data_IF_041230228052
#
_entry.id   IF_041230228052
#
_cell.length_a   1.000
_cell.length_b   1.000
_cell.length_c   1.000
_cell.angle_alpha   90.00
_cell.angle_beta   90.00
_cell.angle_gamma   90.00
#
_symmetry.space_group_name_H-M   'P 1'
#
loop_
_entity.id
_entity.type
_entity.pdbx_description
1 polymer ?
#
# COMPACT_ATOMS: atom_id res chain seq x y z
N UNK A 1 -2.43 -2.29 -19.98
CA UNK A 1 -2.48 -2.38 -18.72
C UNK A 1 -3.09 -1.28 -18.33
N UNK A 2 -4.77 -1.24 -17.59
CA UNK A 2 -5.70 -0.42 -17.17
C UNK A 2 -4.90 0.47 -16.33
N UNK A 3 -5.43 1.87 -16.35
CA UNK A 3 -4.83 2.98 -15.10
C UNK A 3 -5.90 4.24 -14.56
N UNK A 4 -5.87 4.47 -13.73
CA UNK A 4 -6.90 5.42 -13.03
C UNK A 4 -5.61 6.63 -13.41
N UNK A 5 -6.92 7.32 -13.47
CA UNK A 5 -6.54 9.07 -13.98
C UNK A 5 -6.40 9.75 -12.23
N UNK A 6 -5.46 9.89 -11.89
CA UNK A 6 -5.10 10.97 -10.18
C UNK A 6 -5.79 12.43 -10.53
N UNK A 7 -6.16 13.03 -9.67
CA UNK A 7 -6.41 14.29 -9.51
C UNK A 7 -5.62 15.48 -10.22
N UNK A 8 -4.41 14.99 -10.54
CA UNK A 8 -3.28 15.59 -11.04
C UNK A 8 -3.13 15.65 -12.33
N UNK A 9 -4.21 15.00 -13.10
CA UNK A 9 -3.84 14.37 -14.41
C UNK A 9 -3.10 13.29 -14.75
N UNK A 10 -2.32 12.59 -13.58
CA UNK A 10 -1.34 11.72 -14.31
C UNK A 10 -1.94 10.21 -13.85
N UNK A 11 -1.09 9.12 -14.78
CA UNK A 11 -1.96 8.32 -14.92
C UNK A 11 -1.25 6.95 -13.77
N UNK A 12 -1.87 6.49 -13.27
CA UNK A 12 -1.44 5.50 -12.26
C UNK A 12 -1.73 3.95 -12.76
N UNK A 13 -0.80 2.89 -13.25
CA UNK A 13 -1.27 1.41 -13.52
C UNK A 13 -2.20 1.39 -12.37
N UNK A 14 -3.47 0.55 -12.79
CA UNK A 14 -4.16 -0.06 -11.67
C UNK A 14 -3.82 -1.19 -10.64
N UNK A 15 -3.27 -1.85 -11.68
CA UNK A 15 -2.06 -3.09 -11.07
C UNK A 15 -0.92 -2.74 -10.83
N UNK A 16 -0.29 -3.10 -9.79
CA UNK A 16 1.42 -3.42 -9.55
C UNK A 16 1.54 -4.11 -8.49
N UNK A 17 2.90 -4.62 -8.19
CA UNK A 17 3.74 -5.35 -7.44
C UNK A 17 4.14 -5.13 -6.30
N UNK A 18 3.10 -5.94 -4.82
CA UNK A 18 4.27 -5.61 -3.56
C UNK A 18 4.85 -6.45 -3.58
N UNK A 19 5.83 -5.92 -2.53
CA UNK A 19 7.38 -6.09 -2.00
C UNK A 19 7.29 -6.57 -0.42
N UNK A 20 6.38 -6.27 0.22
CA UNK A 20 7.12 -6.58 1.44
C UNK A 20 6.24 -7.77 1.58
N UNK A 21 7.84 -8.36 2.64
CA UNK A 21 7.50 -9.74 3.35
C UNK A 21 8.37 -11.01 1.85
N UNK A 22 8.95 -10.21 0.96
CA UNK A 22 10.05 -10.80 0.14
C UNK A 22 11.28 -10.83 0.74
N UNK A 23 11.67 -12.10 1.05
CA UNK A 23 13.18 -12.82 1.65
C UNK A 23 14.11 -12.20 0.71
N UNK A 24 15.73 -11.83 1.41
CA UNK A 24 16.80 -11.47 0.70
C UNK A 24 16.79 -12.61 -0.51
N UNK A 25 17.33 -11.86 -1.48
CA UNK A 25 17.64 -12.75 -2.65
C UNK A 25 16.80 -13.15 -3.75
N UNK A 26 15.03 -12.86 -2.77
CA UNK A 26 14.25 -12.88 -3.58
C UNK A 26 13.24 -12.24 -4.40
N UNK A 27 13.33 -11.08 -3.61
CA UNK A 27 12.79 -9.70 -4.65
C UNK A 27 13.53 -9.52 -5.63
N UNK A 28 14.76 -9.28 -5.89
CA UNK A 28 15.31 -8.66 -7.24
C UNK A 28 14.65 -9.51 -8.05
N UNK A 29 14.89 -11.16 -7.90
CA UNK A 29 14.51 -12.11 -9.07
C UNK A 29 12.87 -11.68 -9.64
N UNK A 30 11.87 -11.67 -8.31
CA UNK A 30 10.57 -11.70 -8.39
C UNK A 30 10.12 -9.86 -9.19
N UNK A 31 10.97 -9.01 -8.86
CA UNK A 31 10.61 -7.75 -10.08
C UNK A 31 11.06 -7.90 -11.44
N UNK A 32 12.41 -8.45 -11.89
CA UNK A 32 12.86 -8.33 -12.84
C UNK A 32 11.86 -9.84 -13.65
N UNK A 33 11.58 -10.72 -12.98
CA UNK A 33 10.13 -11.26 -13.70
C UNK A 33 8.93 -10.52 -14.21
N UNK A 34 8.70 -9.91 -12.81
CA UNK A 34 7.24 -8.55 -13.15
C UNK A 34 7.08 -7.65 -14.03
N UNK A 35 8.80 -6.74 -14.60
CA UNK A 35 8.86 -6.13 -15.08
C UNK A 35 9.16 -6.96 -16.70
N UNK A 36 9.93 -8.13 -16.45
CA UNK A 36 9.34 -9.01 -17.95
C UNK A 36 7.79 -9.56 -18.54
N UNK A 37 7.13 -9.86 -17.41
CA UNK A 37 5.68 -9.86 -17.53
C UNK A 37 4.98 -8.86 -18.28
N UNK A 38 5.47 -7.46 -17.70
CA UNK A 38 4.65 -6.05 -18.17
C UNK A 38 3.90 -5.28 -16.90
N UNK A 39 4.38 -5.88 -15.49
CA UNK A 39 4.01 -5.14 -14.80
C UNK A 39 5.03 -3.60 -14.77
N UNK A 40 4.38 -2.48 -14.77
CA UNK A 40 4.66 -1.08 -14.47
C UNK A 40 4.86 -0.24 -13.25
N UNK A 41 4.13 -0.89 -11.81
CA UNK A 41 3.74 -0.61 -10.72
C UNK A 41 4.55 -1.39 -9.81
N UNK A 42 5.80 -0.51 -9.42
CA UNK A 42 5.99 -1.40 -7.96
C UNK A 42 5.36 -0.58 -6.81
N UNK A 43 5.28 -1.30 -5.59
CA UNK A 43 5.28 -0.85 -4.43
C UNK A 43 5.96 -1.42 -3.49
N UNK A 44 6.67 -0.14 -3.07
CA UNK A 44 7.92 -0.38 -1.81
C UNK A 44 7.55 0.02 -0.63
N UNK A 45 8.77 -0.17 0.18
CA UNK A 45 8.64 1.27 1.62
C UNK A 45 9.95 0.74 2.14
N UNK A 46 10.71 1.76 2.52
CA UNK A 46 11.67 1.80 3.70
C UNK A 46 12.00 0.44 4.61
N UNK A 47 10.31 0.17 5.35
CA UNK A 47 10.60 -0.83 6.29
C UNK A 47 10.52 -2.04 6.01
N UNK A 48 10.66 -2.30 4.58
CA UNK A 48 10.87 -3.55 4.37
C UNK A 48 12.36 -4.73 4.30
N UNK A 49 13.27 -3.39 4.38
CA UNK A 49 14.47 -3.84 3.99
C UNK A 49 14.82 -4.46 2.63
N UNK A 50 14.30 -4.22 1.47
CA UNK A 50 15.10 -4.87 0.00
C UNK A 50 14.76 -3.88 -0.38
N UNK A 51 14.91 -2.50 -0.63
CA UNK A 51 15.08 -2.04 -1.54
C UNK A 51 15.93 -1.71 -2.44
N UNK A 52 17.21 -1.84 -1.79
CA UNK A 52 18.45 -2.18 -2.42
C UNK A 52 18.17 -3.14 -3.50
N UNK A 53 17.87 -4.11 -3.22
CA UNK A 53 17.47 -5.49 -4.30
C UNK A 53 16.29 -4.96 -5.43
N UNK A 54 15.31 -4.33 -4.77
CA UNK A 54 14.47 -3.59 -5.66
C UNK A 54 14.94 -2.91 -7.12
N UNK A 55 16.06 -1.80 -6.45
CA UNK A 55 16.99 -0.77 -6.97
C UNK A 55 17.79 -1.56 -8.09
N UNK A 56 18.20 -3.04 -7.86
CA UNK A 56 19.19 -3.66 -8.61
C UNK A 56 18.44 -4.38 -9.71
N UNK A 57 16.79 -4.69 -9.20
CA UNK A 57 16.35 -5.17 -10.53
C UNK A 57 15.74 -3.90 -11.62
N UNK A 58 15.57 -2.99 -10.76
CA UNK A 58 15.25 -1.87 -11.68
C UNK A 58 16.68 -0.74 -12.87
N UNK A 59 17.72 -1.36 -12.19
CA UNK A 59 18.31 -0.79 -12.94
C UNK A 59 19.32 -1.65 -14.31
N UNK A 60 18.47 -2.80 -14.25
CA UNK A 60 18.76 -3.54 -15.28
C UNK A 60 17.24 -3.60 -16.03
N UNK A 61 16.47 -2.97 -15.64
CA UNK A 61 15.31 -2.72 -16.80
C UNK A 61 15.61 -1.61 -17.97
N UNK A 62 15.57 -2.66 -19.23
CA UNK A 62 15.83 -1.93 -20.29
C UNK A 62 14.94 -1.10 -21.07
N UNK A 63 13.59 -1.27 -20.40
CA UNK A 63 12.61 0.48 -21.04
C UNK A 63 12.98 1.64 -20.31
N UNK A 64 12.06 2.72 -20.65
CA UNK A 64 12.35 3.80 -20.12
C UNK A 64 11.48 4.01 -18.80
N UNK A 65 12.29 4.67 -17.65
CA UNK A 65 12.31 5.32 -16.71
C UNK A 65 10.25 5.53 -16.30
N UNK A 66 10.10 6.20 -17.35
CA UNK A 66 8.75 7.23 -17.03
C UNK A 66 7.36 6.35 -17.77
N UNK A 67 7.86 5.27 -17.93
CA UNK A 67 7.06 3.95 -18.27
C UNK A 67 6.44 3.22 -16.95
N UNK A 68 7.43 3.37 -15.93
CA UNK A 68 7.16 2.45 -14.60
C UNK A 68 6.84 3.74 -13.69
N UNK A 69 6.04 3.02 -12.77
CA UNK A 69 5.54 3.71 -11.34
C UNK A 69 6.29 3.49 -10.46
N UNK A 70 6.71 3.97 -9.73
CA UNK A 70 7.14 3.41 -8.55
C UNK A 70 6.91 4.12 -6.95
N UNK A 71 6.65 3.52 -5.90
CA UNK A 71 6.27 3.97 -4.41
C UNK A 71 6.81 3.49 -3.69
N UNK A 72 7.19 4.76 -2.79
CA UNK A 72 7.66 3.81 -1.50
C UNK A 72 7.38 4.80 -0.32
N UNK A 73 7.57 4.69 0.47
CA UNK A 73 7.14 5.37 1.97
C UNK A 73 7.67 5.55 3.15
N UNK A 74 7.63 6.73 3.66
CA UNK A 74 8.39 7.35 5.12
C UNK A 74 7.83 6.55 5.59
N UNK A 75 9.04 5.60 6.23
CA UNK A 75 8.67 5.07 8.10
C UNK A 75 8.08 6.19 8.74
N UNK A 76 7.56 5.37 10.20
CA UNK A 76 7.17 6.03 11.57
C UNK A 76 8.42 6.73 12.49
N UNK A 77 9.65 6.16 12.17
CA UNK A 77 10.78 6.86 12.78
C UNK A 77 11.43 8.50 12.24
N UNK A 78 10.41 8.83 10.92
CA UNK A 78 11.18 9.99 9.93
C UNK A 78 10.29 10.86 10.10
N UNK A 79 8.89 10.93 10.75
CA UNK A 79 8.53 11.95 10.60
C UNK A 79 8.69 13.32 10.92
N UNK A 80 9.50 13.45 11.65
CA UNK A 80 10.34 14.99 11.99
C UNK A 80 10.40 15.72 10.56
N UNK A 81 9.67 17.17 10.25
CA UNK A 81 10.14 17.50 8.97
C UNK A 81 11.89 17.71 8.36
N UNK A 82 12.73 17.84 9.47
CA UNK A 82 14.26 17.61 8.93
C UNK A 82 14.53 15.87 8.83
N UNK A 83 13.47 15.06 9.15
CA UNK A 83 14.11 14.16 8.51
C UNK A 83 13.23 13.74 7.59
N UNK A 84 12.38 14.30 6.78
CA UNK A 84 11.29 13.57 5.88
C UNK A 84 12.23 13.49 4.44
N UNK A 85 13.12 14.66 4.21
CA UNK A 85 13.91 14.63 3.14
C UNK A 85 15.27 13.64 3.26
N UNK A 86 16.02 13.21 4.16
CA UNK A 86 16.84 12.20 4.33
C UNK A 86 16.42 11.06 4.17
N UNK A 87 15.06 10.57 4.47
CA UNK A 87 14.38 9.69 4.75
C UNK A 87 14.02 8.83 2.80
N UNK A 88 13.88 9.95 1.95
CA UNK A 88 13.63 9.71 1.15
C UNK A 88 14.42 10.04 0.33
N UNK A 89 16.16 10.53 0.32
CA UNK A 89 17.32 10.57 -0.77
C UNK A 89 17.39 9.06 -0.09
N UNK A 90 17.55 8.46 0.99
CA UNK A 90 17.55 7.46 1.40
C UNK A 90 17.26 5.83 0.38
N UNK A 91 15.72 6.46 0.08
CA UNK A 91 14.85 5.44 -0.09
C UNK A 91 15.56 5.63 -2.05
N UNK A 92 15.43 6.82 -2.55
CA UNK A 92 15.91 6.99 -3.51
C UNK A 92 17.32 6.38 -4.10
N UNK A 93 18.13 6.29 -3.32
CA UNK A 93 19.68 5.68 -2.96
C UNK A 93 19.86 4.00 -3.43
N UNK A 94 18.56 3.93 -2.42
CA UNK A 94 18.86 2.42 -2.43
C UNK A 94 17.87 1.74 -3.41
N UNK A 95 16.86 2.23 -3.93
CA UNK A 95 16.13 2.41 -5.55
C UNK A 95 16.90 2.61 -6.92
N UNK A 96 17.93 3.16 -6.85
CA UNK A 96 18.49 3.57 -7.57
C UNK A 96 18.02 4.27 -8.38
N UNK A 97 17.26 5.45 -8.03
CA UNK A 97 16.68 6.46 -8.66
C UNK A 97 16.69 7.61 -8.56
N UNK A 98 16.59 8.43 -9.27
CA UNK A 98 16.81 10.42 -9.05
C UNK A 98 14.85 10.97 -8.43
N UNK A 99 13.81 10.16 -8.39
CA UNK A 99 12.60 10.32 -8.06
C UNK A 99 11.71 9.11 -8.01
N UNK A 100 10.67 9.84 -7.44
CA UNK A 100 9.58 8.45 -7.07
C UNK A 100 8.58 9.20 -7.78
N UNK A 101 7.60 8.50 -8.13
CA UNK A 101 6.38 8.70 -8.98
C UNK A 101 5.65 8.71 -7.82
N UNK A 102 5.39 8.45 -6.54
CA UNK A 102 4.71 8.81 -5.20
C UNK A 102 5.47 8.17 -3.79
N UNK A 103 5.14 9.09 -2.89
CA UNK A 103 5.79 8.87 -1.26
C UNK A 103 4.98 9.13 -0.50
N UNK A 104 4.36 8.10 0.52
CA UNK A 104 3.24 7.80 1.26
C UNK A 104 3.70 8.26 2.62
N UNK A 105 3.44 8.69 3.25
CA UNK A 105 3.17 8.10 4.76
C UNK A 105 2.63 6.98 5.34
N UNK A 106 3.32 6.33 5.70
CA UNK A 106 3.17 4.66 5.95
C UNK A 106 1.78 4.72 6.82
N UNK A 107 2.35 5.55 8.15
CA UNK A 107 1.37 5.17 8.64
C UNK A 107 0.64 6.07 10.03
N UNK A 108 -0.33 6.76 10.46
CA UNK A 108 -0.40 8.12 10.90
C UNK A 108 0.27 7.95 12.91
N UNK A 109 1.91 7.07 12.73
CA UNK A 109 2.57 7.00 14.61
C UNK A 109 3.24 6.94 14.21
N UNK A 110 4.07 7.85 15.57
CA UNK A 110 5.16 8.61 15.44
C UNK A 110 6.35 7.45 16.52
N UNK A 111 7.31 7.22 15.89
CA UNK A 111 8.20 6.59 16.89
C UNK A 111 9.48 7.86 16.72
N UNK A 112 10.50 7.86 18.00
CA UNK A 112 11.61 8.38 18.06
C UNK A 112 12.99 8.05 16.83
N UNK A 113 13.18 8.93 16.09
CA UNK A 113 14.10 9.11 15.48
C UNK A 113 14.85 7.83 15.36
N UNK A 114 15.31 7.15 14.01
CA UNK A 114 16.30 5.98 14.02
C UNK A 114 15.46 4.84 14.60
N UNK A 115 14.67 4.51 15.60
CA UNK A 115 13.62 3.12 16.09
C UNK A 115 12.94 2.61 14.53
N UNK A 116 13.30 1.20 14.23
CA UNK A 116 12.68 0.56 13.15
C UNK A 116 11.36 0.05 13.55
N UNK A 117 11.50 -0.62 15.09
CA UNK A 117 10.23 -1.34 15.42
C UNK A 117 10.54 -0.91 17.26
N UNK A 118 9.49 0.05 17.82
CA UNK A 118 10.08 0.00 19.35
C UNK A 118 9.97 -0.90 20.07
N UNK A 119 10.38 -0.86 21.29
CA UNK A 119 11.15 -2.15 22.51
C UNK A 119 10.67 -1.53 23.41
N UNK A 120 10.19 -0.29 23.74
CA UNK A 120 9.84 0.60 25.23
C UNK A 120 9.42 1.80 24.65
N UNK A 121 8.41 1.73 26.01
CA UNK A 121 7.18 3.17 25.68
C UNK A 121 8.44 4.94 25.36
N UNK A 122 9.32 4.87 25.72
CA UNK A 122 10.14 6.06 25.34
C UNK A 122 10.92 6.08 24.17
N UNK A 123 10.14 4.80 23.39
CA UNK A 123 10.43 5.03 21.89
C UNK A 123 9.11 5.06 21.02
N UNK A 124 8.30 5.42 21.60
CA UNK A 124 6.86 5.44 21.20
C UNK A 124 7.16 7.03 21.19
N UNK A 125 6.36 7.94 20.26
CA UNK A 125 5.77 9.66 20.54
C UNK A 125 4.78 9.17 20.37
N UNK A 126 4.15 10.65 21.46
CA UNK A 126 2.48 10.54 21.59
C UNK A 126 1.82 11.09 19.93
N UNK A 127 0.65 10.95 19.36
CA UNK A 127 -0.05 11.12 18.48
C UNK A 127 0.21 12.91 18.19
N UNK A 128 0.23 13.57 19.22
CA UNK A 128 0.30 14.68 19.35
C UNK A 128 2.06 15.71 19.01
N UNK A 129 2.82 14.83 19.39
CA UNK A 129 4.29 14.98 19.07
C UNK A 129 4.79 15.42 17.99
N UNK A 130 4.46 15.68 17.03
CA UNK A 130 4.64 15.94 15.90
C UNK A 130 3.16 15.93 14.74
N UNK A 131 2.77 17.59 14.48
CA UNK A 131 1.77 17.70 14.03
C UNK A 131 1.80 17.06 12.11
N UNK A 132 0.80 16.25 12.34
CA UNK A 132 1.03 15.66 10.45
C UNK A 132 1.04 16.70 9.78
N UNK A 133 0.61 17.77 9.76
CA UNK A 133 0.67 19.06 8.97
C UNK A 133 2.06 19.37 8.33
N UNK A 134 3.12 19.10 9.90
CA UNK A 134 4.49 19.69 9.53
C UNK A 134 5.44 18.57 8.82
N UNK A 135 4.72 17.21 9.06
CA UNK A 135 5.30 16.31 8.10
C UNK A 135 4.86 16.31 6.76
N UNK A 136 3.37 16.78 6.63
CA UNK A 136 2.98 16.97 4.81
C UNK A 136 3.90 18.16 4.64
N UNK A 137 4.17 19.15 5.02
CA UNK A 137 4.81 20.65 4.48
C UNK A 137 6.37 20.16 3.48
N UNK A 138 6.97 19.31 4.40
CA UNK A 138 8.26 18.71 4.47
C UNK A 138 7.89 17.52 3.43
N UNK A 139 6.87 16.86 3.03
CA UNK A 139 6.76 16.37 1.45
C UNK A 139 6.35 17.25 0.55
N UNK A 140 5.98 18.19 0.77
CA UNK A 140 5.28 19.06 -0.15
C UNK A 140 7.34 19.96 -0.58
N UNK A 141 7.63 20.01 0.03
CA UNK A 141 9.08 20.70 -0.16
C UNK A 141 9.96 19.23 -1.48
N UNK A 142 9.86 18.07 -0.79
CA UNK A 142 10.08 17.23 -1.62
C UNK A 142 9.76 16.71 -2.81
N UNK A 143 8.55 17.74 -3.28
CA UNK A 143 7.49 17.44 -4.88
C UNK A 143 8.06 18.60 -4.86
N UNK A 144 8.49 19.65 -4.42
CA UNK A 144 8.87 20.91 -5.19
C UNK A 144 10.61 20.78 -5.61
N UNK A 145 11.35 20.17 -4.24
CA UNK A 145 12.66 19.73 -5.04
C UNK A 145 13.25 18.36 -5.97
N UNK A 146 11.86 17.95 -6.56
CA UNK A 146 11.53 16.66 -7.53
C UNK A 146 11.55 15.28 -7.27
N UNK A 147 11.70 15.39 -6.02
CA UNK A 147 12.56 14.04 -5.27
C UNK A 147 11.62 13.02 -5.60
N UNK A 148 10.12 13.44 -5.39
CA UNK A 148 8.78 12.91 -5.69
C UNK A 148 8.01 13.42 -6.55
N UNK A 149 6.97 13.04 -7.31
CA UNK A 149 6.05 13.43 -8.32
C UNK A 149 4.32 13.81 -7.35
N UNK A 150 4.38 12.77 -6.56
CA UNK A 150 3.00 12.49 -5.98
C UNK A 150 3.18 12.34 -4.74
N UNK A 151 2.30 13.06 -3.40
CA UNK A 151 2.60 12.67 -2.46
C UNK A 151 1.06 11.86 -1.93
N UNK A 152 1.23 10.93 -0.31
CA UNK A 152 -0.31 10.62 -0.18
C UNK A 152 0.44 9.83 1.26
N UNK A 153 -0.85 9.36 1.50
CA UNK A 153 -1.24 9.02 2.95
C UNK A 153 -1.33 6.66 2.72
N UNK A 154 -1.25 6.37 3.67
CA UNK A 154 -1.35 5.28 4.38
C UNK A 154 -1.63 4.62 5.40
N UNK A 155 -2.81 3.86 5.40
CA UNK A 155 -3.59 3.50 6.74
C UNK A 155 -4.21 5.05 7.76
N UNK A 156 -4.58 5.98 7.27
CA UNK A 156 -5.31 7.05 7.25
C UNK A 156 -7.03 6.91 7.29
N UNK A 157 -7.63 7.05 8.36
CA UNK A 157 -8.75 7.59 8.47
C UNK A 157 -9.29 8.93 7.45
N UNK A 158 -10.51 9.21 7.55
CA UNK A 158 -11.18 10.04 6.62
C UNK A 158 -10.94 11.36 7.79
N UNK A 159 -11.24 11.15 9.01
CA UNK A 159 -11.04 12.44 9.53
C UNK A 159 -9.39 13.00 9.52
N UNK A 160 -8.50 11.56 9.76
CA UNK A 160 -6.75 12.40 9.69
C UNK A 160 -6.92 12.53 8.55
N UNK A 161 -7.68 12.55 7.43
CA UNK A 161 -6.96 12.83 6.13
C UNK A 161 -7.70 14.54 6.03
N UNK A 162 -9.13 14.59 6.51
CA UNK A 162 -9.52 15.76 6.56
C UNK A 162 -8.73 16.80 7.36
N UNK A 163 -8.40 16.47 8.47
CA UNK A 163 -7.23 17.36 9.62
C UNK A 163 -6.11 18.04 8.73
N UNK A 164 -5.53 16.61 7.86
CA UNK A 164 -4.27 16.83 6.89
C UNK A 164 -4.67 18.00 5.83
N UNK A 165 -5.76 18.00 4.84
CA UNK A 165 -6.70 18.45 4.01
C UNK A 165 -6.38 19.76 4.50
N UNK A 166 -6.33 20.40 5.82
CA UNK A 166 -6.85 21.92 5.91
C UNK A 166 -5.78 23.42 5.67
N UNK A 167 -4.68 22.23 5.65
CA UNK A 167 -3.10 23.09 5.58
C UNK A 167 -2.51 22.63 4.30
N UNK A 168 -2.92 21.46 3.93
CA UNK A 168 -2.27 21.10 2.69
C UNK A 168 -2.18 22.03 1.30
N UNK A 169 -1.19 22.32 0.67
CA UNK A 169 -1.14 22.96 -0.57
C UNK A 169 -0.96 21.85 -1.76
N UNK A 170 -0.84 20.82 -1.24
CA UNK A 170 -0.64 19.70 -2.29
C UNK A 170 -1.74 18.40 -1.81
N UNK A 171 -2.85 18.47 -2.22
CA UNK A 171 -3.36 17.19 -1.82
C UNK A 171 -2.99 16.09 -2.17
N UNK A 172 -2.86 14.83 -0.81
CA UNK A 172 -3.44 13.40 -1.15
C UNK A 172 -3.21 12.91 -2.13
N UNK A 173 -2.55 12.37 -2.96
CA UNK A 173 -3.16 11.70 -4.07
C UNK A 173 -3.77 10.39 -4.62
N UNK A 174 -3.20 9.52 -3.10
CA UNK A 174 -3.78 8.25 -2.86
C UNK A 174 -3.79 8.08 -1.10
N UNK A 175 -4.87 7.33 -0.49
CA UNK A 175 -4.68 6.83 0.31
C UNK A 175 -4.56 5.39 0.34
N UNK A 176 -3.48 4.62 0.84
CA UNK A 176 -2.87 2.92 0.69
C UNK A 176 -3.84 2.74 1.93
N UNK A 177 -4.55 1.57 1.65
CA UNK A 177 -5.41 1.19 2.72
C UNK A 177 -5.52 -0.46 2.99
N UNK A 178 -4.95 -1.07 3.58
CA UNK A 178 -5.94 -2.80 3.87
C UNK A 178 -7.56 -2.91 2.66
N UNK A 179 -7.62 -3.50 1.69
CA UNK A 179 -8.99 -3.65 1.20
C UNK A 179 -9.00 -5.40 0.36
N UNK A 180 -10.01 -5.94 1.21
CA UNK A 180 -10.56 -6.98 0.61
C UNK A 180 -11.50 -7.65 0.58
N UNK A 181 -12.29 -8.66 0.34
CA UNK A 181 -14.04 -9.07 0.25
C UNK A 181 -14.21 -8.89 1.89
N UNK A 182 -13.42 -9.23 2.96
CA UNK A 182 -13.65 -9.29 4.06
C UNK A 182 -13.37 -7.64 5.20
N UNK A 183 -12.87 -7.11 4.49
CA UNK A 183 -12.90 -5.26 4.86
C UNK A 183 -12.73 -4.58 3.64
N UNK A 184 -14.13 -4.25 3.30
CA UNK A 184 -14.89 -3.55 1.81
C UNK A 184 -14.30 -2.40 2.10
N UNK A 185 -14.37 -1.53 2.58
CA UNK A 185 -13.75 -0.02 3.17
C UNK A 185 -15.09 0.93 2.20
N UNK A 186 -16.12 0.31 1.87
CA UNK A 186 -17.00 0.88 1.37
C UNK A 186 -17.30 3.06 1.80
N UNK A 187 -17.16 3.41 2.93
CA UNK A 187 -17.30 4.52 3.13
C UNK A 187 -16.49 5.00 2.62
N UNK A 188 -14.79 4.41 3.34
CA UNK A 188 -13.87 5.22 2.25
C UNK A 188 -13.40 5.10 1.12
N UNK A 189 -13.99 4.64 0.36
CA UNK A 189 -14.06 4.40 -1.44
C UNK A 189 -14.89 5.36 -1.89
N UNK A 190 -16.14 5.85 -0.83
CA UNK A 190 -16.85 6.92 -1.43
C UNK A 190 -16.17 8.15 -0.74
N UNK A 191 -15.69 8.63 0.37
CA UNK A 191 -14.88 9.27 0.78
C UNK A 191 -13.88 9.79 -0.56
N UNK A 192 -12.58 8.65 -0.67
CA UNK A 192 -12.22 8.87 -1.58
C UNK A 192 -12.47 9.56 -3.15
N UNK A 193 -13.72 9.07 -3.45
CA UNK A 193 -14.61 10.00 -4.28
C UNK A 193 -14.73 11.16 -4.78
N UNK A 194 -14.90 11.44 -3.61
CA UNK A 194 -15.42 12.80 -3.74
C UNK A 194 -14.41 13.60 -2.95
N UNK A 195 -13.13 13.26 -2.44
CA UNK A 195 -12.22 13.93 -2.28
C UNK A 195 -11.06 14.38 -3.33
N UNK A 196 -11.57 13.29 -4.37
CA UNK A 196 -10.32 13.23 -5.49
C UNK A 196 -9.28 12.07 -4.84
N UNK A 197 -9.25 11.15 -3.86
CA UNK A 197 -8.35 10.46 -3.54
C UNK A 197 -8.57 9.28 -4.16
N UNK A 198 -7.29 8.96 -4.86
CA UNK A 198 -7.87 7.23 -5.00
C UNK A 198 -7.47 6.56 -4.01
N UNK A 199 -7.90 5.04 -4.11
CA UNK A 199 -7.41 4.03 -2.91
C UNK A 199 -6.25 3.14 -3.92
N UNK A 200 -5.16 2.46 -2.85
CA UNK A 200 -4.92 1.47 -3.35
C UNK A 200 -4.98 0.48 -2.38
N UNK A 201 -5.12 -0.73 -2.89
CA UNK A 201 -5.25 -1.98 -2.01
C UNK A 201 -4.43 -2.68 -1.88
N UNK A 202 -3.70 -2.40 -0.51
CA UNK A 202 -3.02 -3.65 0.25
C UNK A 202 -3.71 -5.01 0.43
N UNK A 203 -2.89 -6.02 0.85
CA UNK A 203 -3.19 -7.38 1.21
C UNK A 203 -4.48 -8.11 0.90
N UNK A 204 -4.73 -7.63 -0.90
CA UNK A 204 -5.84 -7.80 -1.75
C UNK A 204 -6.26 -9.26 -1.21
N UNK A 205 -5.36 -10.51 -1.28
CA UNK A 205 -5.21 -11.79 -0.86
C UNK A 205 -5.35 -12.59 0.01
N UNK A 206 -5.86 -11.73 1.40
CA UNK A 206 -6.26 -11.78 2.36
C UNK A 206 -4.65 -11.85 3.68
N UNK A 207 -3.45 -11.71 2.58
CA UNK A 207 -2.15 -11.27 3.64
C UNK A 207 -2.02 -12.80 4.52
N UNK A 208 -1.95 -14.09 3.76
CA UNK A 208 -1.97 -15.41 4.53
C UNK A 208 -0.64 -15.87 4.95
N UNK A 209 0.37 -15.06 4.54
CA UNK A 209 2.27 -15.46 4.55
C UNK A 209 2.72 -14.23 5.75
N UNK A 210 1.78 -13.37 6.63
CA UNK A 210 2.53 -12.44 7.22
C UNK A 210 2.63 -13.65 8.41
N UNK A 211 3.77 -12.45 9.19
CA UNK A 211 4.35 -13.24 10.76
C UNK A 211 3.61 -13.71 11.55
N UNK A 212 3.75 -14.95 12.24
CA UNK A 212 2.84 -16.31 12.98
C UNK A 212 2.40 -14.90 14.33
N UNK A 213 3.23 -13.65 14.56
CA UNK A 213 3.25 -12.69 15.62
C UNK A 213 1.41 -11.64 15.28
N UNK A 214 1.26 -11.94 14.10
CA UNK A 214 0.51 -10.66 13.75
C UNK A 214 -1.38 -11.78 13.44
N UNK A 215 -0.55 -12.58 13.65
CA UNK A 215 -1.89 -13.90 13.31
C UNK A 215 -2.86 -13.76 14.51
N UNK A 216 -4.18 -13.58 14.13
CA UNK A 216 -5.18 -14.20 15.33
C UNK A 216 -5.16 -16.05 15.44
N UNK A 217 -6.01 -16.06 16.74
CA UNK A 217 -6.39 -17.64 16.44
C UNK A 217 -7.81 -17.37 15.83
N UNK A 218 -7.97 -18.96 14.39
CA UNK A 218 -9.15 -18.80 14.01
C UNK A 218 -9.57 -17.59 13.04
N UNK A 219 -8.65 -17.29 12.66
CA UNK A 219 -8.46 -15.82 11.37
C UNK A 219 -9.07 -16.57 10.08
N UNK A 220 -10.07 -16.26 9.48
CA UNK A 220 -10.89 -16.09 8.26
C UNK A 220 -9.72 -16.60 6.99
N UNK A 221 -9.66 -17.57 6.08
CA UNK A 221 -8.47 -17.88 4.92
C UNK A 221 -9.45 -17.32 3.62
N UNK A 222 -9.08 -16.39 3.21
CA UNK A 222 -9.76 -15.59 2.01
C UNK A 222 -9.94 -16.10 1.09
N UNK A 223 -8.52 -16.50 0.41
CA UNK A 223 -8.08 -17.22 -0.32
C UNK A 223 -9.02 -18.75 -0.78
N UNK A 224 -9.58 -19.22 0.79
CA UNK A 224 -10.36 -20.80 0.77
C UNK A 224 -11.87 -20.15 0.98
N UNK A 225 -12.55 -19.43 0.93
CA UNK A 225 -13.57 -18.86 0.76
C UNK A 225 -14.29 -19.38 -0.09
N UNK A 226 -15.66 -20.03 -0.15
CA UNK A 226 -16.51 -20.74 -0.48
C UNK A 226 -17.08 -19.73 -2.05
N UNK A 227 -17.68 -18.87 -1.53
CA UNK A 227 -18.18 -17.81 -2.97
C UNK A 227 -16.97 -17.32 -3.45
N UNK A 228 -15.58 -17.45 -3.09
CA UNK A 228 -14.84 -16.72 -4.16
C UNK A 228 -13.91 -18.13 -4.90
N UNK A 229 -14.22 -19.23 -4.30
CA UNK A 229 -13.91 -20.67 -4.83
C UNK A 229 -14.66 -20.96 -6.18
N UNK A 230 -16.03 -20.73 -6.30
CA UNK A 230 -17.38 -20.94 -6.68
C UNK A 230 -17.39 -20.04 -8.04
N UNK A 231 -17.22 -18.42 -7.37
CA UNK A 231 -16.87 -17.22 -8.58
C UNK A 231 -15.72 -18.06 -9.17
N UNK A 232 -14.51 -18.13 -9.01
CA UNK A 232 -13.16 -18.93 -9.93
C UNK A 232 -13.74 -19.96 -10.40
N UNK A 233 -14.74 -20.67 -10.54
CA UNK A 233 -14.85 -21.75 -10.96
C UNK A 233 -15.57 -21.93 -12.49
N UNK A 234 -16.75 -20.50 -12.12
CA UNK A 234 -17.21 -19.70 -12.99
C UNK A 234 -16.52 -19.04 -14.02
N UNK A 235 -14.99 -18.06 -13.56
CA UNK A 235 -14.61 -17.64 -14.88
C UNK A 235 -12.80 -18.51 -14.92
N UNK A 236 -13.35 -20.00 -14.53
CA UNK A 236 -11.67 -20.62 -15.26
C UNK A 236 -10.67 -19.92 -14.88
N UNK A 237 -10.77 -19.24 -13.41
CA UNK A 237 -9.76 -18.67 -12.48
C UNK A 237 -9.25 -19.11 -11.43
N UNK A 238 -8.05 -18.21 -10.89
CA UNK A 238 -7.96 -19.10 -9.64
C UNK A 238 -8.79 -17.85 -8.64
N UNK A 239 -8.57 -18.40 -7.54
CA UNK A 239 -9.60 -17.69 -6.23
C UNK A 239 -8.75 -16.26 -6.06
N UNK A 240 -7.46 -16.27 -6.09
CA UNK A 240 -6.24 -15.06 -6.22
C UNK A 240 -6.61 -14.00 -7.73
N UNK A 241 -6.88 -14.45 -8.30
CA UNK A 241 -7.42 -13.79 -9.68
C UNK A 241 -8.64 -13.22 -9.39
N UNK A 242 -9.56 -13.82 -8.75
CA UNK A 242 -10.91 -12.76 -8.91
C UNK A 242 -11.17 -12.41 -7.69
N UNK A 243 -9.88 -12.52 -6.58
CA UNK A 243 -10.13 -11.09 -5.72
C UNK A 243 -9.08 -9.60 -6.19
N UNK A 244 -8.37 -10.36 -6.86
CA UNK A 244 -7.63 -9.33 -7.73
C UNK A 244 -8.65 -8.11 -8.88
N UNK A 245 -9.44 -9.30 -9.56
CA UNK A 245 -10.02 -8.66 -10.14
C UNK A 245 -11.15 -8.02 -9.79
N UNK A 246 -12.22 -8.56 -8.75
CA UNK A 246 -13.22 -7.61 -7.99
C UNK A 246 -12.38 -6.09 -7.13
N UNK A 247 -11.45 -6.20 -6.80
CA UNK A 247 -10.83 -5.15 -6.33
C UNK A 247 -10.58 -3.94 -7.38
N UNK A 248 -9.93 -4.23 -8.48
CA UNK A 248 -10.56 -3.64 -9.50
C UNK A 248 -11.33 -2.84 -10.24
N UNK A 249 -12.31 -4.15 -10.63
CA UNK A 249 -13.74 -3.40 -10.88
C UNK A 249 -14.13 -2.67 -9.65
N UNK A 250 -13.75 -2.53 -8.24
CA UNK A 250 -14.41 -1.26 -7.24
C UNK A 250 -13.45 -0.08 -7.77
N UNK A 251 -12.96 0.17 -8.97
CA UNK A 251 -11.97 1.51 -8.78
C UNK A 251 -11.18 1.68 -7.92
N UNK A 252 -10.25 0.58 -7.37
CA UNK A 252 -8.81 0.72 -6.53
C UNK A 252 -7.54 0.44 -6.96
N UNK A 253 -6.74 0.89 -6.89
CA UNK A 253 -5.20 0.11 -7.26
C UNK A 253 -4.88 -1.00 -6.44
N UNK A 254 -4.41 -2.35 -7.01
CA UNK A 254 -4.32 -3.48 -6.29
C UNK A 254 -2.60 -3.65 -6.41
N UNK A 255 -2.14 -3.85 -5.55
CA UNK A 255 -0.76 -4.17 -5.03
C UNK A 255 -0.43 -6.01 -4.76
N UNK A 256 -0.83 -6.93 -4.89
CA UNK A 256 -0.73 -8.17 -4.44
C UNK A 256 0.90 -8.42 -4.50
N UNK A 257 0.94 -9.22 -3.81
CA UNK A 257 2.71 -9.50 -3.45
C UNK A 257 2.50 -11.04 -4.10
N UNK A 258 3.78 -11.11 -4.65
CA UNK A 258 3.97 -12.17 -5.13
C UNK A 258 5.97 -12.65 -5.35
N UNK A 259 6.37 -13.50 -4.94
CA UNK A 259 7.97 -14.07 -5.38
C UNK A 259 8.22 -15.45 -6.42
N UNK A 260 6.72 -15.80 -6.28
CA UNK A 260 6.75 -17.01 -7.48
C UNK A 260 6.52 -16.54 -9.31
N UNK A 261 7.20 -17.01 -9.89
CA UNK A 261 6.90 -16.52 -11.31
C UNK A 261 5.26 -17.37 -11.93
N UNK A 262 5.00 -18.21 -11.81
CA UNK A 262 4.08 -18.43 -12.01
C UNK A 262 2.35 -17.77 -11.69
N UNK A 263 2.69 -17.84 -10.18
CA UNK A 263 1.70 -16.65 -9.49
C UNK A 263 1.83 -15.38 -9.87
N UNK A 264 2.95 -14.42 -10.28
CA UNK A 264 3.44 -13.65 -10.90
C UNK A 264 2.28 -13.21 -12.51
N UNK A 265 2.68 -14.66 -13.11
CA UNK A 265 2.15 -14.45 -14.16
C UNK A 265 0.23 -14.63 -14.37
N UNK A 266 -0.17 -15.35 -13.35
CA UNK A 266 -1.99 -15.63 -12.75
C UNK A 266 -2.52 -14.36 -12.29
N UNK A 267 -1.37 -13.66 -11.38
CA UNK A 267 -1.77 -12.10 -11.15
C UNK A 267 -2.36 -11.24 -11.89
N UNK A 268 -1.25 -11.18 -13.11
CA UNK A 268 -1.08 -10.37 -13.85
C UNK A 268 -2.31 -10.59 -14.70
N UNK A 269 -2.45 -11.61 -14.78
CA UNK A 269 -3.49 -11.82 -15.99
C UNK A 269 -5.16 -11.66 -15.06
N UNK A 270 -5.26 -11.60 -14.00
CA UNK A 270 -6.49 -10.94 -13.64
C UNK A 270 -7.16 -10.18 -14.19
N UNK A 271 -6.72 -9.38 -14.37
CA UNK A 271 -7.12 -7.70 -14.97
C UNK A 271 -8.27 -8.31 -16.37
N UNK A 272 -7.68 -9.09 -16.87
CA UNK A 272 -8.70 -10.01 -17.77
C UNK A 272 -10.18 -10.39 -17.43
N UNK A 273 -10.35 -10.48 -16.12
CA UNK A 273 -11.49 -11.10 -15.98
C UNK A 273 -11.94 -9.88 -15.78
N UNK A 274 -13.66 -10.12 -16.22
CA UNK A 274 -14.91 -9.33 -16.09
C UNK A 274 -15.51 -9.93 -14.84
N UNK A 275 -15.93 -9.79 -13.94
CA UNK A 275 -16.51 -10.16 -13.00
C UNK A 275 -18.41 -9.53 -13.18
N UNK A 276 -19.18 -9.95 -13.40
CA UNK A 276 -20.54 -9.98 -13.48
C UNK A 276 -21.37 -9.26 -12.12
N UNK A 277 -22.40 -8.88 -12.28
CA UNK A 277 -23.34 -8.00 -11.13
C UNK A 277 -23.37 -9.17 -10.50
N UNK A 278 -23.78 -10.23 -10.41
CA UNK A 278 -24.29 -11.13 -9.39
C UNK A 278 -22.94 -11.71 -8.60
N UNK A 279 -21.91 -12.17 -9.32
CA UNK A 279 -20.43 -11.90 -8.79
C UNK A 279 -20.13 -10.80 -7.48
N UNK A 280 -20.18 -10.08 -7.99
CA UNK A 280 -19.77 -8.66 -7.01
C UNK A 280 -21.07 -8.48 -6.11
N UNK A 281 -22.20 -9.00 -6.47
CA UNK A 281 -23.20 -9.22 -5.09
C UNK A 281 -22.81 -9.67 -4.66
N UNK A 282 -22.37 -11.37 -4.38
CA UNK A 282 -22.35 -12.40 -3.81
C UNK A 282 -20.83 -11.97 -2.88
N UNK A 283 -19.79 -11.49 -3.37
CA UNK A 283 -18.14 -11.13 -2.57
C UNK A 283 -19.18 -10.00 -1.98
N UNK A 284 -19.76 -8.80 -2.09
CA UNK A 284 -20.18 -7.76 -1.18
C UNK A 284 -20.87 -8.48 -0.04
N UNK A 285 -21.41 -9.46 0.19
CA UNK A 285 -21.77 -10.47 1.44
C UNK A 285 -20.97 -10.83 2.05
N UNK A 286 -20.14 -10.58 1.80
CA UNK A 286 -18.67 -11.21 2.78
C UNK A 286 -18.35 -10.38 3.46
N UNK A 287 -18.39 -9.52 3.45
CA UNK A 287 -17.55 -8.37 4.65
C UNK A 287 -17.70 -8.72 5.95
N UNK A 288 -17.00 -8.78 6.47
CA UNK A 288 -16.78 -9.14 8.14
C UNK A 288 -16.17 -8.12 9.08
N UNK A 289 -15.54 -6.69 8.03
CA UNK A 289 -15.08 -5.38 8.92
C UNK A 289 -13.93 -6.40 9.44
N UNK A 290 -12.85 -7.75 9.33
CA UNK A 290 -12.16 -7.86 9.53
C UNK A 290 -10.63 -7.54 9.25
N UNK A 291 -9.66 -7.54 10.11
CA UNK A 291 -8.49 -6.65 9.45
C UNK A 291 -7.23 -7.76 9.58
N UNK A 292 -6.50 -8.01 8.52
CA UNK A 292 -5.14 -9.19 9.02
C UNK A 292 -4.26 -7.47 9.64
N UNK A 293 -4.08 -7.37 9.09
CA UNK A 293 -3.10 -5.26 9.43
C UNK A 293 -3.85 -4.68 10.22
N UNK A 294 -3.92 -4.94 10.97
CA UNK A 294 -4.83 -4.02 11.94
C UNK A 294 -4.17 -2.62 12.87
N UNK A 295 -2.89 -3.04 12.51
CA UNK A 295 -1.92 -2.33 13.42
C UNK A 295 -0.83 -2.34 15.01
N UNK A 296 -2.15 -3.50 15.53
CA UNK A 296 -2.55 -3.99 17.04
C UNK A 296 -0.70 -4.39 17.60
N UNK A 297 0.42 -4.38 16.71
CA UNK A 297 1.46 -4.81 16.88
C UNK A 297 2.30 -2.68 17.48
N UNK A 298 1.53 -1.75 17.22
CA UNK A 298 2.14 -0.46 17.62
C UNK A 298 1.10 -0.15 18.75
N UNK A 299 0.15 -1.20 19.07
CA UNK A 299 -1.19 -1.07 20.38
C UNK A 299 -0.40 -1.52 21.43
N UNK A 300 0.64 -1.76 21.59
CA UNK A 300 1.30 -2.40 22.95
C UNK A 300 1.03 -1.59 24.53
N UNK A 301 1.15 -2.18 25.62
CA UNK A 301 0.87 -1.81 26.85
C UNK A 301 1.74 -0.50 26.88
N UNK A 302 2.98 -0.49 26.24
CA UNK A 302 3.89 0.51 26.35
C UNK A 302 3.49 1.47 25.40
N UNK A 303 2.90 1.73 24.66
CA UNK A 303 2.45 2.62 23.45
C UNK A 303 0.81 3.73 24.41
N UNK A 304 1.40 4.94 23.35
CA UNK A 304 0.38 5.75 23.45
C UNK A 304 -0.68 5.47 22.39
N UNK A 305 -0.58 4.82 21.39
CA UNK A 305 -1.66 4.38 20.25
C UNK A 305 -2.60 3.31 21.12
N UNK A 306 -4.12 3.68 20.39
CA UNK A 306 -5.10 2.56 20.80
C UNK A 306 -5.59 1.92 19.47
N UNK A 307 -5.69 0.60 18.77
CA UNK A 307 -6.65 0.18 17.98
C UNK A 307 -8.07 1.59 17.89
N UNK A 308 -8.45 1.84 18.74
CA UNK A 308 -9.40 2.83 18.59
C UNK A 308 -9.00 4.12 18.16
N UNK A 309 -7.93 4.55 18.65
CA UNK A 309 -7.63 5.67 17.92
C UNK A 309 -6.78 5.44 16.63
N UNK A 310 -6.66 4.55 16.44
CA UNK A 310 -6.04 4.19 14.80
C UNK A 310 -7.11 4.24 13.78
N UNK A 311 -8.31 3.56 14.20
CA UNK A 311 -9.11 3.05 13.23
C UNK A 311 -10.42 4.14 13.15
N UNK A 312 -11.14 4.18 14.78
CA UNK A 312 -12.40 4.91 15.04
C UNK A 312 -12.11 6.80 14.78
N UNK A 313 -13.20 7.04 14.69
CA UNK A 313 -13.49 8.31 14.57
C UNK A 313 -14.00 9.02 15.47
#
# INVERSE_FOLDING_TARGET
METYTLRSGAKIPAFGLGTWKSKKGEVEKAVKEALKIGYKHLDCAAIYSNETEVGQALASYAGPRHELWVTSKLWNSAHQPEDVRPALERTLLDLRLTHLDLYLIHWPIHFTAGVVFPRSADQFLPPDAIPVEETWQALEECVQAGLTTHIGVSNFTAQKIDALMRTASIMPAINQIELHPYLQQDAMLNYGREKGILLTAYAPLGSGDRPKIMKKAEEPVLLQNKTIIETAKKHKATPGQVLIAWALARGTVVIPKSVNPKRLRENFKAQQIKLDQEDMAHISALDLEWRFVDGENFCTADSTYTLDWLWNE
#
